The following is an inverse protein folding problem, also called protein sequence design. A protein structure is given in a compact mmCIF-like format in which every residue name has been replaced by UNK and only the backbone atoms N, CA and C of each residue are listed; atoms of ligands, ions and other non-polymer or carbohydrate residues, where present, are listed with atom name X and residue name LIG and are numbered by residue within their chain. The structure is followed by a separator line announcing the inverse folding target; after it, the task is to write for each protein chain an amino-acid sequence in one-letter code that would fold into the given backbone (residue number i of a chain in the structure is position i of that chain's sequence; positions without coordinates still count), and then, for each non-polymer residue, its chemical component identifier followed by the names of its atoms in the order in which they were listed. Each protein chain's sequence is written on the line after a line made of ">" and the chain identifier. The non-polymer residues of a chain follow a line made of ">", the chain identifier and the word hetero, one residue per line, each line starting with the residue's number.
data_IF_020627554472
#
_entry.id   IF_020627554472
#
_cell.length_a   1.000
_cell.length_b   1.000
_cell.length_c   1.000
_cell.angle_alpha   90.00
_cell.angle_beta   90.00
_cell.angle_gamma   90.00
#
_symmetry.space_group_name_H-M   'P 1'
#
loop_
_entity.id
_entity.type
_entity.pdbx_description
1 polymer ?
#
# COMPACT_ATOMS: atom_id res chain seq x y z
N UNK A 1 -10.10 16.69 -9.96
CA UNK A 1 -10.14 17.74 -8.60
C UNK A 1 -9.78 17.57 -7.39
N UNK A 2 -9.07 16.66 -7.06
CA UNK A 2 -8.69 16.14 -5.77
C UNK A 2 -7.08 16.38 -5.30
N UNK A 3 -6.55 16.50 -6.72
CA UNK A 3 -4.89 16.90 -6.35
C UNK A 3 -4.25 17.84 -5.36
N UNK A 4 -5.01 18.70 -4.87
CA UNK A 4 -4.47 19.97 -4.24
C UNK A 4 -4.77 19.17 -2.83
N UNK A 5 -5.16 17.68 -2.77
CA UNK A 5 -5.07 16.95 -1.18
C UNK A 5 -4.49 15.73 -1.37
N UNK A 6 -3.54 16.06 -0.95
CA UNK A 6 -3.05 14.92 -0.81
C UNK A 6 -3.39 13.60 0.03
N UNK A 7 -3.55 12.25 0.01
CA UNK A 7 -4.30 11.25 0.63
C UNK A 7 -5.90 11.40 -0.11
N UNK A 8 -6.76 12.55 -0.65
CA UNK A 8 -7.84 12.28 -0.44
C UNK A 8 -8.98 11.45 -1.74
N UNK A 9 -7.80 11.19 -2.59
CA UNK A 9 -8.28 10.16 -3.70
C UNK A 9 -8.70 8.71 -2.90
N UNK A 10 -7.98 7.89 -2.15
CA UNK A 10 -8.26 7.08 -1.50
C UNK A 10 -9.81 7.11 -0.80
N UNK A 11 -10.46 8.04 -0.60
CA UNK A 11 -11.59 8.07 0.45
C UNK A 11 -12.55 7.97 -1.35
N UNK A 12 -12.45 7.95 -1.99
CA UNK A 12 -13.40 7.82 -3.16
C UNK A 12 -14.11 6.50 -2.92
N UNK A 13 -13.70 5.42 -2.45
CA UNK A 13 -14.54 3.92 -2.56
C UNK A 13 -15.60 3.80 -2.37
N UNK A 14 -15.92 4.09 -1.31
CA UNK A 14 -17.88 4.13 -0.62
C UNK A 14 -18.44 5.46 -1.30
N UNK A 15 -17.78 6.35 -1.52
CA UNK A 15 -18.98 7.30 -2.80
C UNK A 15 -19.02 6.87 -4.07
N UNK A 16 -18.26 6.51 -4.74
CA UNK A 16 -18.46 5.59 -5.82
C UNK A 16 -19.46 4.48 -5.75
N UNK A 17 -19.46 3.83 -4.96
CA UNK A 17 -20.44 2.33 -4.55
C UNK A 17 -21.63 2.83 -3.75
N UNK A 18 -21.52 4.19 -3.65
CA UNK A 18 -23.21 4.61 -2.89
C UNK A 18 -23.86 5.01 -4.32
N UNK A 19 -23.13 5.64 -5.20
CA UNK A 19 -23.73 6.16 -6.62
C UNK A 19 -24.21 5.02 -7.26
N UNK A 20 -24.06 3.70 -7.23
CA UNK A 20 -24.37 2.56 -7.77
C UNK A 20 -25.54 1.68 -7.44
N UNK A 21 -26.04 2.38 -6.01
CA UNK A 21 -26.99 2.08 -5.31
C UNK A 21 -28.13 3.24 -5.39
N UNK A 22 -28.27 4.13 -6.36
CA UNK A 22 -28.85 5.40 -6.20
C UNK A 22 -30.16 4.68 -6.74
N UNK A 23 -31.09 5.22 -6.04
CA UNK A 23 -32.95 5.16 -6.18
C UNK A 23 -33.15 5.67 -7.56
N UNK A 24 -34.65 4.93 -8.03
CA UNK A 24 -34.98 5.72 -9.17
C UNK A 24 -35.40 7.02 -8.87
N UNK A 25 -35.42 7.55 -7.71
CA UNK A 25 -36.05 8.83 -7.53
C UNK A 25 -34.95 9.87 -6.94
N UNK A 26 -33.45 9.32 -7.34
CA UNK A 26 -31.98 10.06 -7.48
C UNK A 26 -31.85 10.31 -6.10
N UNK A 27 -31.81 9.47 -5.16
CA UNK A 27 -31.51 9.64 -3.83
C UNK A 27 -30.35 8.71 -3.56
N UNK A 28 -29.53 8.78 -2.86
CA UNK A 28 -28.50 8.09 -2.12
C UNK A 28 -28.39 8.00 -0.72
N UNK A 29 -28.60 6.34 -0.66
CA UNK A 29 -28.22 6.15 1.11
C UNK A 29 -26.94 6.29 1.38
N UNK A 30 -26.82 6.81 2.72
CA UNK A 30 -25.66 7.34 3.17
C UNK A 30 -25.69 6.40 4.11
N UNK A 31 -24.82 5.29 3.95
CA UNK A 31 -25.06 4.36 5.45
C UNK A 31 -23.69 4.72 5.84
N UNK A 32 -23.18 4.63 7.19
CA UNK A 32 -22.41 4.52 8.53
C UNK A 32 -20.78 4.73 7.89
N UNK A 33 -20.31 3.75 6.87
CA UNK A 33 -19.01 3.68 6.35
C UNK A 33 -19.23 5.09 4.92
N UNK A 34 -20.22 5.58 4.29
CA UNK A 34 -20.48 6.80 3.63
C UNK A 34 -20.20 7.46 4.80
N UNK A 35 -20.65 7.79 6.08
CA UNK A 35 -20.57 8.84 6.44
C UNK A 35 -18.57 9.12 7.37
N UNK A 36 -18.55 8.09 7.47
CA UNK A 36 -16.79 7.91 7.65
C UNK A 36 -16.37 8.47 7.01
N UNK A 37 -16.36 8.21 5.39
CA UNK A 37 -15.40 8.59 4.78
C UNK A 37 -15.64 9.99 4.37
N UNK A 38 -16.77 10.60 4.60
CA UNK A 38 -17.21 12.06 4.54
C UNK A 38 -16.74 12.98 5.54
N UNK A 39 -16.40 12.34 7.06
CA UNK A 39 -15.89 12.70 7.92
C UNK A 39 -14.08 12.79 7.60
N UNK A 40 -13.61 11.75 7.26
CA UNK A 40 -12.48 12.00 7.01
C UNK A 40 -11.93 12.96 5.43
N UNK A 41 -12.96 13.52 4.63
CA UNK A 41 -13.21 14.33 3.54
C UNK A 41 -12.74 14.78 4.32
N UNK A 42 -13.41 15.67 5.71
CA UNK A 42 -14.09 17.02 6.67
C UNK A 42 -12.17 17.22 7.10
N UNK A 43 -11.90 15.76 7.70
CA UNK A 43 -10.72 16.26 8.35
C UNK A 43 -9.63 15.99 7.31
N UNK A 44 -9.23 15.72 6.62
CA UNK A 44 -8.24 16.00 5.34
C UNK A 44 -8.51 17.39 4.92
N UNK A 45 -9.62 17.95 4.51
CA UNK A 45 -9.80 19.53 4.30
C UNK A 45 -9.35 20.36 5.43
N UNK A 46 -10.02 20.14 6.48
CA UNK A 46 -9.16 21.06 7.77
C UNK A 46 -7.64 21.18 8.39
N UNK A 47 -7.20 20.18 7.88
CA UNK A 47 -5.57 20.21 7.96
C UNK A 47 -4.41 20.89 6.90
N UNK A 48 -5.63 21.32 5.68
CA UNK A 48 -4.87 22.01 4.65
C UNK A 48 -4.88 23.62 5.48
N UNK A 49 -5.73 23.73 5.94
CA UNK A 49 -5.60 25.44 6.85
C UNK A 49 -4.37 25.04 8.22
N UNK A 50 -4.56 24.56 8.66
CA UNK A 50 -3.33 24.18 9.85
C UNK A 50 -2.18 24.16 9.10
N UNK A 51 -1.70 23.11 7.80
CA UNK A 51 -0.62 23.12 7.15
C UNK A 51 -1.04 23.00 5.56
N UNK A 52 -0.37 24.02 4.91
CA UNK A 52 -0.29 23.96 3.62
C UNK A 52 0.72 22.76 2.47
N UNK A 53 -0.07 22.33 1.71
CA UNK A 53 0.20 21.08 0.90
C UNK A 53 1.43 21.87 -0.56
N UNK A 54 2.50 21.68 0.02
CA UNK A 54 3.36 21.94 -1.03
C UNK A 54 3.54 21.14 -2.43
N UNK A 55 4.24 21.81 -3.26
CA UNK A 55 4.11 21.22 -4.70
C UNK A 55 4.90 19.83 -4.72
N UNK A 56 5.52 19.60 -4.10
CA UNK A 56 6.48 18.73 -3.91
C UNK A 56 5.71 17.13 -3.10
N UNK A 57 4.39 17.59 -2.47
CA UNK A 57 3.85 16.66 -2.36
C UNK A 57 2.96 15.98 -3.13
N UNK A 58 2.55 16.78 -4.59
CA UNK A 58 1.76 16.42 -5.00
C UNK A 58 2.44 16.18 -6.96
N UNK A 59 3.31 15.77 -6.72
CA UNK A 59 4.02 15.48 -8.51
C UNK A 59 5.27 14.66 -7.65
N UNK A 60 5.21 13.49 -8.28
CA UNK A 60 5.70 12.50 -8.31
C UNK A 60 7.29 12.90 -8.96
N UNK A 61 8.67 13.01 -8.18
CA UNK A 61 9.74 13.50 -8.40
C UNK A 61 10.90 11.79 -9.09
N UNK A 62 11.78 12.23 -9.77
CA UNK A 62 13.09 11.30 -9.27
C UNK A 62 13.20 10.80 -7.94
N UNK A 63 12.89 9.29 -8.15
CA UNK A 63 12.43 8.53 -6.88
C UNK A 63 13.55 8.35 -6.06
N UNK A 64 13.33 8.94 -4.69
CA UNK A 64 14.22 8.46 -3.49
C UNK A 64 14.12 7.15 -3.10
N UNK A 65 13.53 6.76 -3.52
CA UNK A 65 12.87 5.21 -2.52
C UNK A 65 12.68 4.06 -3.63
N UNK A 66 13.31 3.25 -4.22
CA UNK A 66 12.64 2.05 -5.15
C UNK A 66 12.76 0.98 -4.27
N UNK A 67 11.01 0.25 -4.25
CA UNK A 67 10.69 -1.32 -3.63
C UNK A 67 9.72 -2.35 -4.34
N UNK A 68 10.22 -3.09 -3.93
CA UNK A 68 9.27 -4.35 -4.79
C UNK A 68 8.31 -4.62 -3.53
N UNK A 69 7.05 -5.19 -3.78
CA UNK A 69 6.64 -5.97 -2.31
C UNK A 69 5.63 -7.29 -2.96
N UNK A 70 5.43 -7.78 -2.31
CA UNK A 70 4.34 -9.38 -2.23
C UNK A 70 3.96 -9.49 -0.88
N UNK A 71 3.12 -10.48 -1.42
CA UNK A 71 1.79 -10.96 -0.46
C UNK A 71 1.75 -12.41 -1.11
N UNK A 72 1.81 -13.38 -0.18
CA UNK A 72 1.19 -14.59 -0.21
C UNK A 72 0.05 -15.34 0.85
N UNK A 73 -0.31 -16.13 1.21
CA UNK A 73 -1.49 -16.49 2.11
C UNK A 73 -0.73 -17.09 3.09
N UNK A 74 0.55 -16.87 3.23
CA UNK A 74 1.67 -16.81 4.72
C UNK A 74 1.65 -15.64 5.17
N UNK A 75 1.83 -14.72 4.40
CA UNK A 75 2.73 -13.54 4.53
C UNK A 75 3.24 -12.66 3.31
N UNK A 76 3.20 -11.25 4.16
CA UNK A 76 3.51 -10.05 2.97
C UNK A 76 4.94 -10.07 3.73
N UNK A 77 5.98 -9.36 2.33
CA UNK A 77 7.49 -9.03 2.44
C UNK A 77 8.08 -7.80 1.60
N UNK A 78 8.65 -7.64 1.06
CA UNK A 78 9.43 -6.74 0.34
C UNK A 78 10.47 -6.34 0.77
N UNK A 79 11.25 -5.75 -0.27
CA UNK A 79 12.35 -4.72 -0.32
C UNK A 79 12.62 -3.48 -0.84
N UNK A 80 13.20 -2.53 -0.40
CA UNK A 80 13.17 -1.32 -0.49
C UNK A 80 14.73 -0.85 -0.46
N UNK A 81 14.97 0.35 -1.38
CA UNK A 81 16.53 0.86 -1.74
C UNK A 81 16.12 2.34 -1.49
N UNK A 82 16.45 3.00 -0.62
CA UNK A 82 17.07 4.13 -0.37
C UNK A 82 17.62 4.77 -1.00
N UNK A 83 17.98 5.77 -1.86
CA UNK A 83 19.03 6.50 -2.35
C UNK A 83 19.17 7.54 -1.28
N UNK A 84 20.23 7.42 -0.48
CA UNK A 84 20.82 8.23 0.79
C UNK A 84 22.37 9.19 0.53
N UNK A 85 22.63 10.48 1.08
CA UNK A 85 23.42 10.82 0.84
C UNK A 85 24.86 10.24 0.62
N UNK A 86 24.97 8.86 1.82
CA UNK A 86 26.13 8.30 1.64
C UNK A 86 25.60 6.89 0.97
N UNK A 87 25.11 6.77 -0.19
CA UNK A 87 25.12 5.59 -1.19
C UNK A 87 23.24 5.13 -1.00
N UNK A 88 23.36 4.09 -1.54
CA UNK A 88 21.97 2.99 -1.98
C UNK A 88 22.29 2.05 -0.12
N UNK A 89 21.28 2.27 0.41
CA UNK A 89 20.54 1.63 2.14
C UNK A 89 19.52 0.61 1.23
N UNK A 90 19.89 -0.69 1.01
CA UNK A 90 18.64 -1.80 0.99
C UNK A 90 18.43 -1.70 2.54
N UNK A 91 16.81 -2.39 2.68
CA UNK A 91 15.87 -2.55 3.31
C UNK A 91 14.93 -4.14 3.13
N UNK A 92 15.12 -4.70 4.21
CA UNK A 92 14.42 -6.25 4.15
C UNK A 92 13.59 -6.49 4.45
N UNK A 93 12.35 -6.33 4.25
CA UNK A 93 11.15 -6.58 5.19
C UNK A 93 10.04 -7.55 5.47
N UNK A 94 9.79 -8.45 6.24
CA UNK A 94 8.54 -9.55 6.36
C UNK A 94 7.35 -9.37 7.32
N UNK A 95 6.62 -9.63 7.11
CA UNK A 95 5.88 -10.01 8.33
C UNK A 95 4.41 -11.06 8.04
N UNK A 96 4.26 -11.79 9.01
CA UNK A 96 4.01 -13.13 8.99
C UNK A 96 1.99 -12.47 9.44
N UNK A 97 1.12 -13.16 8.63
CA UNK A 97 -0.44 -13.27 8.95
C UNK A 97 -0.53 -13.72 10.08
N UNK A 98 -1.42 -13.05 10.91
CA UNK A 98 -2.13 -13.72 11.84
C UNK A 98 -3.08 -14.98 11.19
N UNK A 99 -3.32 -16.19 11.97
CA UNK A 99 -4.18 -17.49 11.70
C UNK A 99 -5.69 -16.76 11.06
N UNK A 100 -5.84 -15.76 11.47
CA UNK A 100 -7.44 -15.36 11.45
C UNK A 100 -7.36 -14.95 10.17
N UNK A 101 -6.22 -14.06 9.56
CA UNK A 101 -6.26 -13.62 8.20
C UNK A 101 -5.74 -14.50 6.94
N UNK A 102 -5.05 -15.55 7.50
CA UNK A 102 -4.72 -16.98 6.92
C UNK A 102 -6.21 -17.64 6.07
N UNK A 103 -7.11 -17.97 7.22
CA UNK A 103 -7.69 -18.47 7.29
C UNK A 103 -8.88 -18.22 6.56
N UNK A 104 -9.18 -16.57 6.45
CA UNK A 104 -10.12 -16.16 5.42
C UNK A 104 -10.00 -15.38 3.62
N UNK A 105 -8.02 -15.83 3.83
CA UNK A 105 -7.82 -15.79 2.11
C UNK A 105 -8.87 -16.83 1.20
N UNK A 106 -8.98 -16.34 0.26
CA UNK A 106 -9.92 -17.08 -1.00
C UNK A 106 -8.67 -18.31 -1.59
N UNK A 107 -9.05 -19.44 -1.53
CA UNK A 107 -7.80 -20.58 -2.41
C UNK A 107 -9.04 -21.28 -2.83
N UNK A 108 -8.35 -21.77 -3.67
CA UNK A 108 -9.34 -23.38 -4.23
C UNK A 108 -9.90 -24.42 -3.02
N UNK A 109 -9.14 -24.05 -2.16
CA UNK A 109 -9.51 -25.59 -0.74
C UNK A 109 -10.84 -24.56 0.23
N UNK A 110 -10.64 -23.13 -0.10
CA UNK A 110 -11.28 -21.68 1.15
C UNK A 110 -12.01 -21.28 -0.05
N UNK A 111 -13.03 -21.42 -1.10
CA UNK A 111 -13.66 -20.58 -2.19
C UNK A 111 -14.23 -19.85 -1.59
N UNK A 112 -15.12 -20.15 0.10
CA UNK A 112 -15.92 -19.14 0.87
C UNK A 112 -15.11 -18.20 1.68
N UNK A 113 -13.51 -18.28 1.55
CA UNK A 113 -12.61 -16.95 2.30
C UNK A 113 -13.63 -15.60 1.36
N UNK A 114 -13.09 -14.72 2.65
CA UNK A 114 -13.74 -13.43 2.49
C UNK A 114 -12.50 -12.38 1.93
N UNK A 115 -11.38 -12.54 1.56
CA UNK A 115 -10.23 -12.05 1.61
C UNK A 115 -9.74 -12.71 0.29
N UNK A 116 -9.23 -11.40 -0.48
CA UNK A 116 -8.62 -11.92 -2.22
C UNK A 116 -7.13 -11.71 -1.94
N UNK A 117 -6.30 -12.48 -3.02
CA UNK A 117 -4.89 -12.58 -2.57
C UNK A 117 -4.63 -10.61 -3.36
N UNK A 118 -5.68 -10.06 -3.95
CA UNK A 118 -5.54 -8.60 -3.96
C UNK A 118 -5.38 -7.80 -2.84
N UNK A 119 -6.40 -7.95 -2.10
CA UNK A 119 -6.50 -7.43 -0.39
C UNK A 119 -5.23 -7.46 0.27
N UNK A 120 -4.73 -8.49 0.07
CA UNK A 120 -3.03 -9.01 1.14
C UNK A 120 -2.26 -8.13 0.48
N UNK A 121 -1.96 -8.03 -0.88
CA UNK A 121 -1.30 -7.29 -1.33
C UNK A 121 -0.90 -5.71 -1.57
N UNK A 122 -2.66 -5.37 -1.57
CA UNK A 122 -2.56 -4.01 -1.48
C UNK A 122 -2.10 -4.01 0.39
N UNK A 123 -2.72 -4.95 1.31
CA UNK A 123 -1.97 -4.69 2.74
C UNK A 123 -0.24 -4.25 2.46
N UNK A 124 0.08 -4.72 2.10
CA UNK A 124 1.52 -5.32 2.23
C UNK A 124 2.21 -4.05 1.45
N UNK A 125 1.76 -3.10 0.74
CA UNK A 125 1.88 -2.27 -0.21
C UNK A 125 1.72 -1.05 0.95
N UNK A 126 0.61 -0.94 1.80
CA UNK A 126 0.73 0.13 3.14
C UNK A 126 1.64 -0.01 3.96
N UNK A 127 1.60 -1.25 4.56
CA UNK A 127 2.76 -2.16 5.55
C UNK A 127 4.65 -1.39 4.60
N UNK A 128 4.87 -1.70 3.23
CA UNK A 128 5.66 -1.29 2.94
C UNK A 128 5.78 0.38 3.01
N UNK A 129 5.00 1.31 2.89
CA UNK A 129 5.34 2.54 3.11
C UNK A 129 5.52 2.76 4.38
N UNK A 130 4.82 2.24 5.29
CA UNK A 130 5.23 2.21 6.78
C UNK A 130 6.43 1.94 7.09
N UNK A 131 6.94 0.78 6.81
CA UNK A 131 8.44 0.97 6.53
C UNK A 131 9.55 1.52 6.71
N UNK A 132 9.23 2.41 4.98
CA UNK A 132 10.03 3.42 4.36
C UNK A 132 9.88 4.63 5.63
N UNK A 133 8.70 5.15 5.92
CA UNK A 133 8.49 6.11 6.68
C UNK A 133 9.07 6.43 7.90
N UNK A 134 8.96 4.81 8.39
CA UNK A 134 9.96 4.59 9.78
C UNK A 134 11.69 4.55 9.91
N UNK A 135 11.62 4.06 8.35
CA UNK A 135 13.23 3.79 8.43
C UNK A 135 14.02 5.55 7.87
N UNK A 136 13.28 5.97 6.96
CA UNK A 136 13.44 7.43 7.30
C UNK A 136 12.65 8.39 6.84
N UNK A 137 12.72 10.04 6.59
CA UNK A 137 11.68 10.73 6.55
C UNK A 137 11.60 10.94 4.98
N UNK A 138 10.48 10.70 4.70
CA UNK A 138 9.70 10.24 3.49
C UNK A 138 8.98 11.63 3.00
N UNK A 139 9.43 12.36 3.75
CA UNK A 139 8.42 13.83 3.19
C UNK A 139 9.08 14.95 1.96
N UNK A 140 7.65 15.04 0.77
CA UNK A 140 8.62 15.20 -0.35
C UNK A 140 9.48 14.18 -1.17
N UNK A 141 8.97 13.16 -0.69
CA UNK A 141 10.20 12.32 -1.33
C UNK A 141 9.19 11.08 -2.42
N UNK A 142 9.20 10.88 -3.40
CA UNK A 142 8.88 9.61 -3.91
C UNK A 142 9.26 8.64 -3.74
N UNK A 143 8.42 7.87 -3.53
CA UNK A 143 8.33 6.43 -3.52
C UNK A 143 8.18 5.43 -4.34
N UNK A 144 8.63 4.94 -5.14
CA UNK A 144 8.38 4.18 -6.33
C UNK A 144 8.20 2.54 -5.86
N UNK A 145 6.93 1.90 -5.95
CA UNK A 145 6.67 0.94 -5.20
C UNK A 145 6.06 -0.32 -6.36
N UNK A 146 6.76 -1.38 -6.66
CA UNK A 146 6.31 -2.18 -7.75
C UNK A 146 5.77 -3.17 -7.60
N UNK A 147 4.81 -3.90 -8.15
CA UNK A 147 3.66 -4.90 -7.91
C UNK A 147 4.04 -6.02 -8.97
N UNK A 148 3.47 -7.43 -8.85
CA UNK A 148 3.40 -8.50 -9.91
C UNK A 148 1.53 -8.41 -9.65
N UNK A 149 0.82 -8.01 -8.85
CA UNK A 149 -0.35 -8.13 -9.07
C UNK A 149 -1.04 -6.94 -9.77
N UNK A 150 -1.63 -6.81 -10.84
CA UNK A 150 -2.63 -5.86 -11.70
C UNK A 150 -3.59 -5.31 -11.04
N UNK A 151 -4.12 -6.19 -10.08
CA UNK A 151 -5.67 -5.93 -9.53
C UNK A 151 -5.11 -4.59 -8.43
N UNK A 152 -4.26 -5.34 -7.68
CA UNK A 152 -3.86 -4.11 -6.33
C UNK A 152 -3.04 -2.77 -6.78
N UNK A 153 -2.41 -3.24 -8.12
CA UNK A 153 -1.59 -1.82 -8.94
C UNK A 153 -2.81 -1.20 -9.27
N UNK A 154 -3.48 -1.47 -9.95
CA UNK A 154 -4.90 -0.91 -10.15
C UNK A 154 -5.36 0.27 -9.43
N UNK A 155 -5.63 -0.59 -8.02
CA UNK A 155 -6.89 0.05 -7.29
C UNK A 155 -5.45 1.40 -6.64
N UNK A 156 -4.40 1.07 -6.49
CA UNK A 156 -3.28 1.74 -5.81
C UNK A 156 -2.82 2.98 -6.95
N UNK A 157 -3.11 3.00 -8.56
CA UNK A 157 -2.80 3.74 -9.04
C UNK A 157 -4.46 4.55 -9.25
N UNK A 158 -5.69 4.21 -8.75
CA UNK A 158 -7.09 4.75 -9.15
C UNK A 158 -7.27 5.48 -7.66
N UNK A 159 -6.41 4.74 -6.55
CA UNK A 159 -6.38 5.15 -5.33
C UNK A 159 -8.50 5.49 -4.73
N UNK A 160 -9.01 4.39 -5.84
CA UNK A 160 -10.04 4.06 -5.07
C UNK A 160 -10.83 2.27 -5.75
N UNK A 161 -11.57 1.79 -5.15
CA UNK A 161 -12.03 0.69 -5.68
C UNK A 161 -13.87 0.67 -5.83
N UNK A 162 -14.60 -0.09 -6.59
CA UNK A 162 -15.99 0.20 -6.70
C UNK A 162 -16.54 -1.23 -5.74
N UNK A 163 -16.36 -1.04 -4.65
CA UNK A 163 -16.25 -1.84 -3.26
C UNK A 163 -16.29 -1.11 -2.28
N UNK A 164 -17.20 -1.69 -1.22
CA UNK A 164 -16.84 -1.53 0.30
C UNK A 164 -16.09 -2.27 0.96
N UNK A 165 -15.29 -3.37 0.61
CA UNK A 165 -14.26 -4.39 1.08
C UNK A 165 -13.21 -3.78 1.68
N UNK A 166 -12.35 -4.72 2.08
CA UNK A 166 -11.17 -4.68 2.73
C UNK A 166 -10.13 -3.76 1.76
N UNK A 167 -10.26 -3.60 0.45
CA UNK A 167 -9.55 -2.80 -0.04
C UNK A 167 -10.00 -1.19 -0.29
N UNK A 168 -10.96 -0.90 -0.08
CA UNK A 168 -11.43 0.56 0.38
C UNK A 168 -11.54 0.33 1.50
N UNK A 169 -11.23 0.28 3.20
CA UNK A 169 -10.58 0.07 4.12
C UNK A 169 -8.90 0.70 3.74
N UNK A 170 -8.26 -0.14 3.50
CA UNK A 170 -6.89 0.05 3.16
C UNK A 170 -6.34 1.16 2.28
N UNK A 171 -7.29 1.41 1.09
CA UNK A 171 -6.80 2.46 0.41
C UNK A 171 -7.45 3.79 1.70
N UNK A 172 -8.34 4.01 2.36
CA UNK A 172 -8.60 4.85 3.43
C UNK A 172 -7.25 5.11 4.11
N UNK A 173 -6.74 4.09 5.09
CA UNK A 173 -5.58 3.83 5.67
C UNK A 173 -4.31 4.80 5.26
N UNK A 174 -4.12 4.30 3.67
CA UNK A 174 -2.97 4.20 2.95
C UNK A 174 -3.40 6.31 2.88
N UNK A 175 -4.21 6.63 2.54
CA UNK A 175 -4.31 7.88 2.36
C UNK A 175 -4.16 9.43 3.21
N UNK A 176 -4.63 8.40 4.91
CA UNK A 176 -4.18 9.07 5.87
C UNK A 176 -3.02 8.75 6.34
N UNK A 177 -2.40 7.99 6.19
CA UNK A 177 -0.42 7.64 6.32
C UNK A 177 0.02 8.47 5.43
N UNK A 178 -0.09 8.45 3.48
CA UNK A 178 0.47 9.39 2.74
C UNK A 178 0.07 11.14 3.55
N UNK A 179 -0.88 11.32 4.11
CA UNK A 179 -1.39 13.01 4.47
C UNK A 179 0.11 13.41 5.99
N UNK A 180 -0.04 12.38 6.32
CA UNK A 180 0.43 12.26 8.02
C UNK A 180 2.34 12.34 7.46
N UNK A 181 2.71 11.68 6.35
CA UNK A 181 4.35 11.54 6.22
C UNK A 181 4.61 12.17 4.91
N UNK A 182 3.80 12.70 4.14
CA UNK A 182 3.88 13.37 3.14
C UNK A 182 4.48 13.03 1.99
N UNK A 183 4.69 11.46 1.86
CA UNK A 183 5.50 11.00 0.73
C UNK A 183 4.67 11.14 -0.46
N UNK A 184 5.12 10.71 -2.05
CA UNK A 184 4.43 10.72 -3.00
C UNK A 184 4.71 9.42 -3.59
N UNK A 185 2.97 8.36 -3.07
CA UNK A 185 3.63 7.61 -4.22
C UNK A 185 3.56 7.11 -5.27
N UNK A 186 4.45 6.37 -6.05
CA UNK A 186 4.58 6.10 -7.31
C UNK A 186 4.60 4.46 -7.62
N UNK A 187 3.50 3.77 -8.55
CA UNK A 187 3.21 2.68 -8.60
C UNK A 187 3.15 1.75 -10.19
N UNK A 188 4.13 0.98 -10.12
CA UNK A 188 4.39 0.20 -11.60
C UNK A 188 3.91 -1.38 -11.33
N UNK A 189 4.10 -1.88 -12.35
CA UNK A 189 3.74 -3.45 -12.62
C UNK A 189 5.10 -4.29 -12.66
N UNK A 190 5.66 -4.56 -12.06
CA UNK A 190 6.42 -5.99 -12.12
C UNK A 190 6.30 -6.71 -12.31
N UNK A 191 6.61 -7.91 -13.24
CA UNK A 191 6.61 -9.55 -14.02
C UNK A 191 7.18 -9.95 -12.53
N UNK A 192 6.22 -10.95 -12.18
CA UNK A 192 6.31 -11.85 -11.19
C UNK A 192 8.07 -12.60 -11.35
N UNK A 193 8.30 -12.78 -12.59
CA UNK A 193 9.41 -13.37 -12.64
C UNK A 193 10.84 -11.82 -12.47
N UNK A 194 10.38 -10.89 -12.23
CA UNK A 194 11.39 -10.29 -11.65
C UNK A 194 11.45 -9.72 -10.09
N UNK A 195 10.10 -10.04 -9.85
CA UNK A 195 9.26 -9.97 -8.19
C UNK A 195 10.27 -10.59 -7.41
N UNK A 196 11.26 -11.48 -7.63
CA UNK A 196 11.54 -12.56 -6.84
C UNK A 196 11.87 -12.42 -5.69
N UNK A 197 12.78 -11.13 -4.84
CA UNK A 197 12.80 -10.93 -3.67
C UNK A 197 11.75 -10.77 -2.57
N UNK A 198 10.65 -10.09 -3.09
CA UNK A 198 9.40 -9.68 -2.37
C UNK A 198 9.03 -11.17 -1.95
N UNK A 199 8.84 -11.79 -3.32
CA UNK A 199 8.49 -13.27 -3.01
C UNK A 199 8.82 -14.43 -2.17
N UNK A 200 10.36 -14.22 -2.47
CA UNK A 200 10.79 -15.07 -1.70
C UNK A 200 10.18 -14.73 0.16
N UNK A 201 10.54 -12.90 0.19
CA UNK A 201 10.31 -12.13 1.62
C UNK A 201 9.11 -12.42 2.12
N UNK A 202 7.97 -12.18 1.35
CA UNK A 202 6.34 -13.07 1.20
C UNK A 202 5.97 -14.66 1.59
N UNK A 203 7.22 -15.49 1.28
CA UNK A 203 6.78 -16.86 1.52
C UNK A 203 7.97 -17.83 2.16
N UNK A 204 8.85 -17.44 2.70
CA UNK A 204 10.14 -18.37 3.18
C UNK A 204 9.92 -18.18 4.48
N UNK A 205 8.79 -18.63 4.98
CA UNK A 205 8.62 -18.79 6.59
C UNK A 205 9.06 -19.97 7.58
N UNK A 206 9.68 -20.65 6.35
CA UNK A 206 10.34 -21.76 7.26
C UNK A 206 11.49 -21.79 7.66
N UNK A 207 12.31 -20.17 7.25
CA UNK A 207 13.81 -19.73 7.79
C UNK A 207 13.30 -18.70 9.20
N UNK A 208 13.82 -19.07 10.33
CA UNK A 208 14.04 -18.05 10.96
C UNK A 208 14.57 -16.73 10.86
N UNK A 209 14.55 -15.43 11.18
CA UNK A 209 14.57 -14.53 10.57
C UNK A 209 16.24 -14.19 10.26
N UNK A 210 17.49 -14.90 11.50
CA UNK A 210 18.47 -14.88 11.51
C UNK A 210 18.95 -15.60 9.64
N UNK A 211 18.60 -16.98 9.40
CA UNK A 211 18.52 -18.04 8.45
C UNK A 211 18.33 -17.39 7.42
N UNK A 212 16.78 -16.27 7.44
CA UNK A 212 16.21 -15.48 6.16
C UNK A 212 16.90 -14.24 6.12
N UNK A 213 17.59 -13.62 6.65
CA UNK A 213 18.72 -12.63 6.53
C UNK A 213 20.20 -12.74 5.70
N UNK A 214 20.68 -14.11 6.05
CA UNK A 214 21.26 -14.50 5.31
C UNK A 214 21.30 -15.01 3.94
N UNK A 215 20.17 -15.90 4.14
CA UNK A 215 19.81 -16.14 2.77
C UNK A 215 19.61 -15.08 1.63
N UNK A 216 18.89 -13.53 2.07
CA UNK A 216 19.13 -12.85 1.44
C UNK A 216 20.58 -12.07 1.07
N UNK A 217 21.32 -12.07 1.86
CA UNK A 217 22.78 -11.60 1.76
C UNK A 217 23.50 -12.49 1.18
N UNK A 218 23.06 -13.87 0.86
CA UNK A 218 24.01 -14.51 -0.35
C UNK A 218 23.29 -14.64 -1.45
N UNK A 219 21.79 -14.71 -1.81
CA UNK A 219 20.91 -14.64 -3.03
C UNK A 219 20.90 -13.05 -3.76
N UNK A 220 21.04 -12.52 -2.82
CA UNK A 220 21.00 -11.04 -3.36
C UNK A 220 21.63 -10.35 -2.77
N UNK A 221 22.71 -10.41 -2.91
CA UNK A 221 24.02 -9.67 -2.49
C UNK A 221 23.85 -7.91 -2.80
N UNK A 222 24.32 -7.06 -1.71
CA UNK A 222 24.34 -5.81 -1.86
C UNK A 222 25.76 -5.35 -1.59
N UNK A 223 25.43 -3.91 -1.72
CA UNK A 223 27.51 -3.21 -1.23
C UNK A 223 26.76 -2.88 0.41
N UNK A 224 26.21 -2.83 0.72
CA UNK A 224 25.63 -2.94 2.26
C UNK A 224 24.75 -3.76 2.62
N UNK A 225 24.93 -4.51 3.80
CA UNK A 225 24.12 -5.88 4.59
C UNK A 225 22.52 -5.05 4.74
N UNK A 226 21.55 -6.63 4.34
CA UNK A 226 20.11 -6.26 4.17
C UNK A 226 20.07 -5.87 5.80
#
# INVERSE_FOLDING_TARGET
>A
MVIGIPGARGLFSPLQEAFRTETPDHRLRLNAMVHQFLDDFRQLSKTLGDRPTRIAELMPQDPSVIGTTDASGQGMGGVDFLNTPSGLRPILWRHRYPKHVQSRLITFDNPRGSLSIGDLELSATVCQHDVITTAADAREHTIHSFHNNTAAKFWQRKESTTTTGPAAALLRLQSHHQRVFRYVPFHDYLPGLLNKMSDDASRLWHLSDAAFLAYFNSTYPQMNCW
#
